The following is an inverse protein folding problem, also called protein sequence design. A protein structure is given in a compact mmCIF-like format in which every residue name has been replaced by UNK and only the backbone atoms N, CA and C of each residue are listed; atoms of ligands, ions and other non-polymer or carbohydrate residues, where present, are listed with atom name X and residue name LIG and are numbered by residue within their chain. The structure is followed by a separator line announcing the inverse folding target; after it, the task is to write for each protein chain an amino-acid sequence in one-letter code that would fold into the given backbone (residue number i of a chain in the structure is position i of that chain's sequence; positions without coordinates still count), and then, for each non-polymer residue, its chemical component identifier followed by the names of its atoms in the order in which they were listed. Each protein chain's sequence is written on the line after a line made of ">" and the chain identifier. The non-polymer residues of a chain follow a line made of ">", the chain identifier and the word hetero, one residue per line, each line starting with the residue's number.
data_IF_273128579238
#
_entry.id   IF_273128579238
#
_cell.length_a   1.000
_cell.length_b   1.000
_cell.length_c   1.000
_cell.angle_alpha   90.00
_cell.angle_beta   90.00
_cell.angle_gamma   90.00
#
_symmetry.space_group_name_H-M   'P 1'
#
loop_
_entity.id
_entity.type
_entity.pdbx_description
1 polymer ?
#
# COMPACT_ATOMS: atom_id res chain seq x y z
N UNK A 1 16.52 -4.37 22.86
CA UNK A 1 15.85 -5.83 23.14
C UNK A 1 14.58 -6.34 21.71
N UNK A 2 14.93 -7.28 21.05
CA UNK A 2 13.52 -7.46 20.17
C UNK A 2 12.33 -7.78 21.14
N UNK A 3 11.38 -6.79 20.59
CA UNK A 3 9.65 -7.30 20.94
C UNK A 3 9.57 -8.61 20.37
N UNK A 4 8.86 -9.60 21.04
CA UNK A 4 8.33 -10.90 19.83
C UNK A 4 6.81 -10.24 20.19
N UNK A 5 5.85 -10.23 18.93
CA UNK A 5 4.56 -10.29 19.49
C UNK A 5 4.04 -11.66 18.24
N UNK A 6 2.98 -12.41 18.78
CA UNK A 6 2.39 -12.96 17.92
C UNK A 6 1.29 -12.40 17.24
N UNK A 7 1.05 -12.75 15.61
CA UNK A 7 0.21 -12.33 14.95
C UNK A 7 -0.48 -13.40 14.09
N UNK A 8 -1.84 -13.30 13.78
CA UNK A 8 -2.65 -14.30 12.81
C UNK A 8 -2.91 -13.19 11.27
N UNK A 9 -2.79 -14.12 10.45
CA UNK A 9 -2.78 -13.74 8.99
C UNK A 9 -3.73 -13.65 8.21
N UNK A 10 -4.47 -14.94 8.67
CA UNK A 10 -5.35 -15.95 7.67
C UNK A 10 -3.56 -16.57 6.78
N UNK A 11 -4.82 -16.86 5.93
CA UNK A 11 -4.07 -18.36 4.96
C UNK A 11 -3.35 -17.67 3.50
N UNK A 12 -4.45 -16.63 2.87
CA UNK A 12 -3.70 -15.59 1.99
C UNK A 12 -2.51 -15.27 1.96
N UNK A 13 -2.42 -14.28 2.63
CA UNK A 13 -1.02 -13.41 3.97
C UNK A 13 -0.20 -14.41 3.67
N UNK A 14 -0.27 -15.55 4.71
CA UNK A 14 0.32 -16.43 4.60
C UNK A 14 1.30 -17.44 3.58
N UNK A 15 0.52 -17.51 2.60
CA UNK A 15 1.05 -18.21 1.07
C UNK A 15 1.79 -17.07 0.70
N UNK A 16 1.62 -16.01 0.66
CA UNK A 16 2.39 -14.14 0.15
C UNK A 16 3.69 -14.26 0.80
N UNK A 17 3.79 -14.82 1.99
CA UNK A 17 5.01 -14.34 2.85
C UNK A 17 5.64 -15.54 2.71
N UNK A 18 4.98 -16.79 2.41
CA UNK A 18 6.04 -17.94 2.16
C UNK A 18 6.28 -18.02 0.77
N UNK A 19 5.56 -17.28 -0.78
CA UNK A 19 6.41 -17.43 -1.60
C UNK A 19 7.43 -16.07 -1.90
N UNK A 20 7.39 -14.90 -0.54
CA UNK A 20 8.67 -14.01 -0.83
C UNK A 20 9.53 -14.65 -0.13
N UNK A 21 9.48 -15.72 0.78
CA UNK A 21 10.64 -16.26 1.40
C UNK A 21 11.35 -16.99 0.52
N UNK A 22 10.28 -17.90 -0.38
CA UNK A 22 10.97 -18.76 -1.13
C UNK A 22 11.34 -18.48 -2.19
N UNK A 23 11.06 -16.64 -2.96
CA UNK A 23 11.72 -16.41 -4.24
C UNK A 23 13.23 -16.14 -3.45
N UNK A 24 13.61 -15.79 -2.48
CA UNK A 24 15.13 -15.43 -1.77
C UNK A 24 15.22 -13.91 -1.64
N UNK A 25 14.05 -13.24 -1.84
CA UNK A 25 14.24 -11.47 -1.78
C UNK A 25 14.08 -11.82 0.27
N UNK A 26 13.51 -12.44 0.69
CA UNK A 26 13.34 -12.45 2.20
C UNK A 26 14.30 -13.28 3.36
N UNK A 27 14.84 -13.32 4.16
CA UNK A 27 15.52 -14.70 4.40
C UNK A 27 14.61 -15.13 5.96
N UNK A 28 13.11 -14.13 6.35
CA UNK A 28 12.38 -14.57 7.12
C UNK A 28 11.28 -13.85 7.24
N UNK A 29 10.23 -14.49 7.64
CA UNK A 29 8.73 -14.24 7.61
C UNK A 29 8.39 -12.51 8.15
N UNK A 30 9.37 -12.20 9.05
CA UNK A 30 9.29 -11.09 9.96
C UNK A 30 9.75 -10.03 9.01
N UNK A 31 10.73 -10.12 8.02
CA UNK A 31 11.32 -9.39 7.50
C UNK A 31 10.57 -8.76 6.30
N UNK A 32 9.84 -9.68 5.64
CA UNK A 32 8.43 -9.19 4.78
C UNK A 32 7.51 -8.78 5.54
N UNK A 33 7.69 -8.71 6.93
CA UNK A 33 6.03 -7.84 7.20
C UNK A 33 6.49 -6.63 7.69
N UNK A 34 7.89 -6.44 8.44
CA UNK A 34 7.96 -5.24 9.13
C UNK A 34 8.59 -4.14 7.32
N UNK A 35 8.75 -4.85 6.06
CA UNK A 35 8.74 -3.95 5.12
C UNK A 35 7.21 -3.74 4.65
N UNK A 36 6.73 -4.60 4.70
CA UNK A 36 5.07 -4.21 4.02
C UNK A 36 4.90 -3.28 4.51
N UNK A 37 4.70 -3.19 6.63
CA UNK A 37 4.36 -1.96 7.46
C UNK A 37 4.93 -1.05 6.93
N UNK A 38 6.83 -0.94 6.37
CA UNK A 38 7.18 0.36 6.15
C UNK A 38 6.57 0.81 4.74
N UNK A 39 6.39 -0.14 3.72
CA UNK A 39 5.95 0.61 2.73
C UNK A 39 4.32 0.76 3.04
N UNK A 40 3.58 0.59 3.93
CA UNK A 40 2.15 0.70 4.18
C UNK A 40 1.98 2.34 4.50
N UNK A 41 2.76 2.35 5.45
CA UNK A 41 3.33 3.54 6.27
C UNK A 41 3.50 4.81 5.24
N UNK A 42 4.47 4.35 4.32
CA UNK A 42 4.61 5.63 3.28
C UNK A 42 3.73 5.67 2.16
N UNK A 43 3.46 4.73 1.83
CA UNK A 43 1.99 4.65 0.66
C UNK A 43 0.93 6.07 1.69
N UNK A 44 0.70 5.60 3.12
CA UNK A 44 -0.59 6.41 4.09
C UNK A 44 0.62 7.78 4.17
N UNK A 45 1.67 8.34 4.28
CA UNK A 45 2.09 9.11 4.65
C UNK A 45 2.32 10.51 3.07
N UNK A 46 2.46 9.43 1.81
CA UNK A 46 2.08 10.02 0.35
C UNK A 46 0.59 10.20 0.27
N UNK A 47 -0.27 9.39 0.67
CA UNK A 47 -1.39 9.73 0.21
C UNK A 47 -2.19 10.78 1.48
N UNK A 48 -1.63 10.92 2.80
CA UNK A 48 -1.66 12.11 3.35
C UNK A 48 -1.27 13.57 2.93
N UNK A 49 0.08 13.43 2.86
CA UNK A 49 0.83 14.95 2.04
C UNK A 49 0.64 15.28 0.47
N UNK A 50 -0.39 13.97 -0.02
CA UNK A 50 -0.80 14.73 -1.22
C UNK A 50 -1.94 15.48 -1.54
N UNK A 51 -2.51 15.94 0.05
CA UNK A 51 -3.26 16.52 -0.22
C UNK A 51 -5.17 16.10 0.10
N UNK A 52 -6.10 16.86 0.68
CA UNK A 52 -7.18 16.53 0.60
C UNK A 52 -7.88 16.18 -0.84
N UNK A 53 -8.42 14.95 -0.84
CA UNK A 53 -8.75 14.09 -1.41
C UNK A 53 -9.76 15.28 -2.07
N UNK A 54 -9.23 15.82 -3.38
CA UNK A 54 -10.09 16.88 -4.54
C UNK A 54 -11.88 15.85 -4.81
N UNK A 55 -12.56 16.51 -3.94
CA UNK A 55 -13.98 15.67 -4.75
C UNK A 55 -13.62 15.47 -6.50
N UNK A 56 -13.47 14.84 -6.99
CA UNK A 56 -13.63 14.52 -8.30
C UNK A 56 -15.45 14.45 -8.77
N UNK A 57 -15.30 15.81 -9.18
CA UNK A 57 -16.77 16.04 -9.89
C UNK A 57 -16.45 15.03 -11.26
N UNK A 58 -17.61 13.88 -11.25
CA UNK A 58 -17.34 13.07 -12.21
C UNK A 58 -17.54 13.40 -13.66
N UNK A 59 -16.24 13.88 -14.25
CA UNK A 59 -16.37 14.79 -15.44
C UNK A 59 -14.91 15.32 -15.87
N UNK A 60 -13.88 15.91 -15.11
CA UNK A 60 -12.67 16.13 -15.73
C UNK A 60 -11.60 15.30 -15.39
N UNK A 61 -10.68 14.86 -16.01
CA UNK A 61 -9.47 14.46 -16.19
C UNK A 61 -8.58 15.45 -16.46
N UNK A 62 -7.56 15.78 -15.42
CA UNK A 62 -6.66 16.22 -15.60
C UNK A 62 -5.46 16.89 -16.20
N UNK A 63 -5.93 15.94 -17.57
CA UNK A 63 -4.55 16.35 -18.55
C UNK A 63 -4.93 16.73 -20.02
N UNK A 64 -6.36 16.84 -19.91
CA UNK A 64 -7.02 17.34 -20.98
C UNK A 64 -7.61 18.31 -20.86
N UNK A 65 -7.23 19.68 -20.30
CA UNK A 65 -8.26 20.97 -20.03
C UNK A 65 -9.29 21.00 -21.28
N UNK A 66 -10.13 19.77 -21.28
CA UNK A 66 -11.12 19.70 -21.44
C UNK A 66 -12.25 19.46 -20.53
N UNK A 67 -12.68 20.64 -19.97
CA UNK A 67 -14.21 20.93 -19.70
C UNK A 67 -14.86 20.86 -20.65
N UNK A 68 -15.99 19.68 -21.09
CA UNK A 68 -17.37 20.13 -22.10
C UNK A 68 -18.58 20.49 -21.08
N UNK A 69 -18.93 21.82 -21.68
CA UNK A 69 -19.54 22.53 -20.66
C UNK A 69 -20.81 21.67 -21.35
N UNK A 70 -21.65 21.53 -20.64
CA UNK A 70 -22.73 20.83 -20.89
C UNK A 70 -24.10 21.66 -20.95
N UNK A 71 -24.90 22.43 -21.49
CA UNK A 71 -25.52 22.97 -22.43
C UNK A 71 -25.72 24.45 -21.52
#
# INVERSE_FOLDING_TARGET
>A
MARTMTVDVGDELREFIDSQVKAGDYRIQSEVMRDALRLLRDLLAEGISSGEAKTMEQGCIPEKRQCQGGK
#
